data_IF_253534654076
#
_entry.id   IF_253534654076
#
_cell.length_a   1.000
_cell.length_b   1.000
_cell.length_c   1.000
_cell.angle_alpha   90.00
_cell.angle_beta   90.00
_cell.angle_gamma   90.00
#
_symmetry.space_group_name_H-M   'P 1'
#
loop_
_entity.id
_entity.type
_entity.pdbx_description
1 polymer ?
#
# COMPACT_ATOMS: atom_id res chain seq x y z
N UNK A 1 -57.04 23.48 -63.60
CA UNK A 1 -57.05 22.43 -63.25
C UNK A 1 -56.57 22.20 -61.50
N UNK A 2 -57.64 22.00 -60.77
CA UNK A 2 -57.74 20.42 -59.81
C UNK A 2 -56.37 20.01 -59.03
N UNK A 3 -56.59 19.51 -58.10
CA UNK A 3 -57.85 19.59 -57.22
C UNK A 3 -57.40 19.70 -55.63
N UNK A 4 -58.69 20.43 -54.73
CA UNK A 4 -57.80 20.52 -53.13
C UNK A 4 -58.89 19.17 -52.65
N UNK A 5 -58.22 18.35 -52.04
CA UNK A 5 -58.87 17.22 -50.52
C UNK A 5 -57.92 17.06 -49.89
N UNK A 6 -58.23 16.41 -48.44
CA UNK A 6 -59.26 16.44 -47.70
C UNK A 6 -58.55 16.91 -46.39
N UNK A 7 -59.67 17.54 -45.55
CA UNK A 7 -59.31 17.67 -43.80
C UNK A 7 -59.61 16.27 -43.11
N UNK A 8 -59.08 16.02 -42.62
CA UNK A 8 -59.08 14.88 -41.07
C UNK A 8 -58.01 14.84 -40.22
N UNK A 9 -58.20 14.36 -39.26
CA UNK A 9 -58.82 14.55 -37.98
C UNK A 9 -58.14 14.38 -36.88
N UNK A 10 -58.95 15.43 -35.90
CA UNK A 10 -57.89 15.64 -34.23
C UNK A 10 -57.97 14.65 -33.67
N UNK A 11 -57.56 13.50 -33.08
CA UNK A 11 -57.81 12.60 -31.60
C UNK A 11 -58.01 13.55 -30.53
N UNK A 12 -58.43 13.37 -29.51
CA UNK A 12 -57.71 13.93 -28.10
C UNK A 12 -57.75 12.76 -27.17
N UNK A 13 -56.45 13.34 -26.98
CA UNK A 13 -55.62 11.97 -25.80
C UNK A 13 -54.59 12.20 -25.14
N UNK A 14 -54.21 13.21 -24.40
CA UNK A 14 -53.62 13.63 -23.75
C UNK A 14 -53.60 14.43 -22.65
N UNK A 15 -53.92 14.19 -21.43
CA UNK A 15 -53.92 14.92 -20.07
C UNK A 15 -53.82 14.42 -19.05
N UNK A 16 -53.06 13.19 -18.56
CA UNK A 16 -53.24 12.49 -17.33
C UNK A 16 -51.70 12.16 -17.46
N UNK A 17 -50.50 12.20 -18.40
CA UNK A 17 -49.09 11.33 -17.68
C UNK A 17 -48.40 12.88 -17.24
N UNK A 18 -48.58 13.75 -17.50
CA UNK A 18 -47.76 15.10 -17.30
C UNK A 18 -48.03 15.72 -15.68
N UNK A 19 -48.49 14.99 -14.82
CA UNK A 19 -47.73 15.84 -13.76
C UNK A 19 -46.90 14.62 -12.80
N UNK A 20 -46.23 13.40 -13.34
CA UNK A 20 -45.05 13.15 -11.93
C UNK A 20 -43.87 12.95 -13.01
N UNK A 21 -43.84 13.68 -14.28
CA UNK A 21 -42.19 14.13 -14.91
C UNK A 21 -41.99 15.18 -13.92
N UNK A 22 -42.60 16.43 -14.14
CA UNK A 22 -42.15 17.77 -13.93
C UNK A 22 -42.05 17.80 -11.97
N UNK A 23 -41.83 16.99 -10.93
CA UNK A 23 -41.72 17.05 -9.85
C UNK A 23 -40.04 16.30 -9.38
N UNK A 24 -40.05 15.58 -10.49
CA UNK A 24 -38.48 14.86 -10.23
C UNK A 24 -37.38 16.18 -10.94
N UNK A 25 -37.59 17.09 -11.50
CA UNK A 25 -36.69 17.99 -12.47
C UNK A 25 -35.92 19.20 -11.06
N UNK A 26 -37.12 19.29 -10.77
CA UNK A 26 -36.56 20.29 -9.23
C UNK A 26 -35.97 19.91 -8.07
N UNK A 27 -35.65 18.61 -7.79
CA UNK A 27 -35.32 18.03 -6.67
C UNK A 27 -33.54 17.40 -6.50
N UNK A 28 -33.44 17.49 -7.79
CA UNK A 28 -31.56 17.36 -8.41
C UNK A 28 -30.66 18.68 -7.72
N UNK A 29 -31.42 19.88 -8.19
CA UNK A 29 -30.35 20.37 -7.65
C UNK A 29 -30.73 20.75 -6.06
N UNK A 30 -31.42 20.55 -5.30
CA UNK A 30 -31.51 20.89 -3.95
C UNK A 30 -30.39 19.72 -3.59
N UNK A 31 -30.72 18.42 -3.87
CA UNK A 31 -30.28 16.75 -3.34
C UNK A 31 -28.53 17.62 -3.69
N UNK A 32 -28.17 18.05 -4.66
CA UNK A 32 -26.52 18.13 -4.97
C UNK A 32 -25.78 19.47 -3.73
N UNK A 33 -26.69 20.20 -3.80
CA UNK A 33 -26.51 21.77 -3.01
C UNK A 33 -26.45 20.72 -1.32
N UNK A 34 -27.17 19.69 -1.39
CA UNK A 34 -27.04 19.44 -0.01
C UNK A 34 -26.13 18.09 0.13
N UNK A 35 -25.60 17.58 -0.63
CA UNK A 35 -24.51 16.66 -0.57
C UNK A 35 -23.52 17.48 -0.56
N UNK A 36 -23.57 18.35 -1.18
CA UNK A 36 -22.33 18.89 -1.45
C UNK A 36 -21.38 19.93 0.22
N UNK A 37 -22.56 20.65 0.67
CA UNK A 37 -22.77 21.28 1.94
C UNK A 37 -22.48 19.86 3.13
N UNK A 38 -22.80 18.44 2.72
CA UNK A 38 -22.58 17.41 3.84
C UNK A 38 -21.04 17.01 3.62
N UNK A 39 -20.64 17.06 2.15
CA UNK A 39 -19.20 16.76 2.05
C UNK A 39 -18.71 17.87 2.61
N UNK A 40 -18.99 19.30 2.67
CA UNK A 40 -17.59 20.12 2.92
C UNK A 40 -17.99 20.00 4.70
N UNK A 41 -19.36 19.92 5.35
CA UNK A 41 -19.11 19.59 6.61
C UNK A 41 -18.17 18.22 7.15
N UNK A 42 -18.36 17.21 6.59
CA UNK A 42 -17.18 15.92 6.60
C UNK A 42 -16.06 16.70 7.03
N UNK A 43 -15.49 16.88 5.31
CA UNK A 43 -14.27 17.56 4.95
C UNK A 43 -13.49 18.19 6.55
N UNK A 44 -14.43 19.77 6.99
CA UNK A 44 -14.35 19.98 8.26
C UNK A 44 -13.99 19.49 9.14
N UNK A 45 -14.64 18.15 9.70
CA UNK A 45 -14.46 17.52 10.73
C UNK A 45 -13.22 16.52 10.99
N UNK A 46 -13.28 15.71 9.15
CA UNK A 46 -11.57 15.18 9.09
C UNK A 46 -10.47 16.04 9.47
N UNK A 47 -10.56 17.56 8.47
CA UNK A 47 -9.55 18.48 8.90
C UNK A 47 -8.96 18.82 10.32
N UNK A 48 -10.09 18.85 11.22
CA UNK A 48 -9.99 18.74 12.76
C UNK A 48 -9.55 17.93 13.00
N UNK A 49 -9.64 16.64 12.65
CA UNK A 49 -9.21 15.48 13.46
C UNK A 49 -7.56 15.44 12.86
N UNK A 50 -7.49 16.03 11.41
CA UNK A 50 -6.13 16.21 11.38
C UNK A 50 -4.81 16.93 11.95
N UNK A 51 -6.11 18.01 12.56
CA UNK A 51 -5.13 19.29 12.94
C UNK A 51 -4.82 18.69 14.50
N UNK A 52 -5.64 17.66 15.40
CA UNK A 52 -5.35 17.03 16.52
C UNK A 52 -4.65 15.79 16.45
N UNK A 53 -4.28 15.26 15.30
CA UNK A 53 -3.42 14.17 14.95
C UNK A 53 -1.82 15.08 15.18
N UNK A 54 -1.67 15.97 14.25
CA UNK A 54 -0.51 16.96 14.01
C UNK A 54 -0.23 17.66 15.51
N UNK A 55 -1.00 18.09 16.51
CA UNK A 55 -0.41 18.25 17.78
C UNK A 55 -0.25 17.62 18.76
N UNK A 56 -0.15 16.09 18.41
CA UNK A 56 -0.01 14.63 19.01
C UNK A 56 1.66 14.61 18.21
N UNK A 57 2.09 14.89 17.25
CA UNK A 57 3.21 14.63 15.95
C UNK A 57 2.75 13.35 15.51
N UNK A 58 1.00 12.79 15.50
CA UNK A 58 0.76 11.74 14.82
C UNK A 58 0.76 11.63 13.60
N UNK A 59 2.02 12.51 12.58
CA UNK A 59 1.98 12.42 10.82
C UNK A 59 1.39 11.45 10.31
N UNK A 60 1.46 10.22 10.42
CA UNK A 60 0.32 9.00 9.98
C UNK A 60 -0.95 9.85 9.82
N UNK A 61 -1.32 9.31 11.21
CA UNK A 61 -2.96 9.41 11.03
C UNK A 61 -3.33 10.87 10.32
N UNK A 62 -2.56 12.28 10.86
CA UNK A 62 -3.21 13.43 10.28
C UNK A 62 -3.19 13.09 8.40
N UNK A 63 -2.17 12.70 8.22
CA UNK A 63 -2.01 12.31 6.64
C UNK A 63 -3.31 11.64 6.16
N UNK A 64 -3.51 10.60 6.74
CA UNK A 64 -4.83 9.79 6.35
C UNK A 64 -6.22 10.82 6.51
N UNK A 65 -6.43 11.75 7.56
CA UNK A 65 -7.02 12.49 7.46
C UNK A 65 -7.51 13.59 6.90
N UNK A 66 -6.81 14.30 6.63
CA UNK A 66 -6.30 14.99 5.15
C UNK A 66 -6.53 14.44 3.98
N UNK A 67 -6.34 13.59 3.61
CA UNK A 67 -6.40 12.78 2.20
C UNK A 67 -7.81 12.61 2.03
N UNK A 68 -8.37 11.79 3.33
CA UNK A 68 -9.95 11.62 3.30
C UNK A 68 -10.81 13.62 3.03
N UNK A 69 -10.35 14.47 3.58
CA UNK A 69 -10.78 15.28 3.72
C UNK A 69 -10.39 16.21 2.31
N UNK A 70 -9.26 15.84 1.58
CA UNK A 70 -9.20 16.17 -0.16
C UNK A 70 -10.13 15.60 -1.25
N UNK A 71 -10.65 14.29 -0.49
CA UNK A 71 -11.48 13.57 -1.44
C UNK A 71 -13.06 14.04 -2.05
N UNK A 72 -12.95 15.29 0.09
CA UNK A 72 -14.12 15.73 -0.72
C UNK A 72 -14.58 17.59 -0.54
N UNK A 73 -13.41 17.83 -0.37
CA UNK A 73 -13.35 19.53 -0.77
C UNK A 73 -11.79 19.71 -1.55
N UNK A 74 -11.95 20.70 -1.98
CA UNK A 74 -10.92 21.37 -3.03
C UNK A 74 -10.07 22.53 -2.30
N UNK A 75 -10.20 22.57 -0.88
CA UNK A 75 -9.44 23.71 -0.41
C UNK A 75 -7.88 23.53 -0.16
N UNK A 76 -6.91 24.68 -0.97
CA UNK A 76 -5.59 24.46 -1.38
C UNK A 76 -4.32 24.22 0.53
N UNK A 77 -5.35 24.77 1.16
CA UNK A 77 -4.72 23.93 2.47
C UNK A 77 -4.71 22.65 2.81
N UNK A 78 -5.51 21.99 2.37
CA UNK A 78 -5.53 20.67 2.76
C UNK A 78 -3.84 19.55 1.98
N UNK A 79 -4.13 19.98 0.49
CA UNK A 79 -2.41 20.00 -0.25
C UNK A 79 -1.38 20.63 0.42
N UNK A 80 -1.23 21.39 1.47
CA UNK A 80 -0.10 22.07 2.35
C UNK A 80 -0.04 21.05 3.47
N UNK A 81 -0.95 21.07 4.15
CA UNK A 81 -1.21 19.64 5.44
C UNK A 81 -0.45 18.47 5.11
N UNK A 82 -1.10 18.05 3.66
CA UNK A 82 -0.70 16.29 3.31
C UNK A 82 0.91 16.50 3.00
N UNK A 83 1.28 17.69 2.06
CA UNK A 83 2.65 18.05 2.06
C UNK A 83 3.44 17.72 3.07
N UNK A 84 3.46 18.71 4.24
CA UNK A 84 4.00 18.68 5.41
C UNK A 84 4.03 17.30 6.08
N UNK A 85 3.16 16.56 6.05
CA UNK A 85 2.78 15.28 7.40
C UNK A 85 4.12 14.34 6.24
N UNK A 86 3.84 14.28 4.95
CA UNK A 86 4.59 13.67 3.83
C UNK A 86 6.26 13.98 4.04
N UNK A 87 6.42 14.84 4.00
CA UNK A 87 7.50 15.41 4.78
C UNK A 87 8.11 14.93 5.66
N UNK A 88 7.32 15.17 7.38
CA UNK A 88 7.89 14.35 8.50
C UNK A 88 7.79 13.02 7.90
N UNK A 89 6.96 11.94 7.87
CA UNK A 89 7.09 10.56 7.34
C UNK A 89 8.36 10.42 6.23
N UNK A 90 9.00 11.48 5.58
CA UNK A 90 10.40 11.07 4.68
C UNK A 90 9.69 10.78 3.71
N UNK A 91 8.46 10.93 3.49
CA UNK A 91 7.77 10.59 1.92
C UNK A 91 8.29 11.84 0.54
N UNK A 92 9.39 12.34 0.92
CA UNK A 92 9.83 13.12 0.34
C UNK A 92 9.40 13.41 -1.59
N UNK A 93 9.03 12.24 -2.15
CA UNK A 93 8.31 12.43 -3.85
C UNK A 93 7.19 12.72 -3.49
N UNK A 94 6.45 12.33 -2.53
CA UNK A 94 4.95 12.60 -2.11
C UNK A 94 5.08 13.56 -2.00
N UNK A 95 5.27 14.59 -0.96
CA UNK A 95 5.46 15.73 -0.47
C UNK A 95 5.67 16.84 -1.27
N UNK A 96 6.64 16.81 -2.57
CA UNK A 96 7.45 17.92 -3.51
C UNK A 96 5.96 18.02 -4.49
N UNK A 97 5.25 16.55 -4.83
CA UNK A 97 3.83 16.75 -5.41
C UNK A 97 2.68 17.17 -4.98
N UNK A 98 2.78 16.96 -3.89
CA UNK A 98 1.35 17.95 -3.15
C UNK A 98 2.05 19.23 -2.90
N UNK A 99 2.93 19.41 -2.33
CA UNK A 99 3.48 21.10 -2.19
C UNK A 99 3.33 21.80 -3.28
N UNK A 100 3.79 21.22 -4.22
CA UNK A 100 3.91 21.74 -5.93
C UNK A 100 2.12 22.08 -6.32
N UNK A 101 1.56 20.74 -6.42
CA UNK A 101 0.17 21.25 -6.12
C UNK A 101 -0.68 22.32 -5.69
N UNK A 102 -0.10 22.45 -4.00
CA UNK A 102 -0.86 23.67 -3.54
C UNK A 102 -0.10 24.90 -4.00
N UNK A 103 1.36 25.05 -4.61
CA UNK A 103 1.81 26.38 -5.13
C UNK A 103 0.80 26.72 -6.54
N UNK A 104 -0.01 25.60 -6.84
CA UNK A 104 -0.57 25.96 -8.26
C UNK A 104 -2.39 25.99 -7.88
N UNK A 105 -2.96 25.36 -6.68
CA UNK A 105 -4.02 25.51 -6.24
C UNK A 105 -4.61 26.70 -5.74
N UNK A 106 -3.42 27.35 -4.93
CA UNK A 106 -3.95 28.32 -4.38
C UNK A 106 -3.22 29.46 -4.83
N UNK A 107 -2.98 29.41 -6.15
CA UNK A 107 -2.86 30.83 -6.99
C UNK A 107 -2.40 31.92 -6.17
N UNK A 108 -2.84 33.13 -6.45
CA UNK A 108 -3.16 34.21 -5.77
C UNK A 108 -3.41 33.97 -4.11
N UNK A 109 -3.93 33.44 -3.99
CA UNK A 109 -4.64 33.61 -2.20
C UNK A 109 -3.41 32.96 -1.31
N UNK A 110 -2.10 32.23 -2.15
CA UNK A 110 -0.91 32.94 -0.99
C UNK A 110 0.01 33.51 -1.19
N UNK A 111 0.29 34.32 -0.33
CA UNK A 111 1.16 35.41 -0.28
C UNK A 111 2.45 35.27 -0.46
N UNK A 112 3.39 36.30 -1.33
CA UNK A 112 4.72 36.04 -2.06
C UNK A 112 5.79 35.08 -1.23
N UNK A 113 5.62 35.74 0.17
CA UNK A 113 6.48 34.71 1.20
C UNK A 113 5.98 33.23 1.83
N UNK A 114 4.68 33.60 1.46
CA UNK A 114 4.02 31.48 1.97
C UNK A 114 4.87 30.91 0.26
N UNK A 115 4.56 31.28 -0.75
CA UNK A 115 4.78 30.70 -1.70
C UNK A 115 6.49 30.25 -1.14
N UNK A 116 7.01 31.86 -1.15
CA UNK A 116 8.57 31.29 -0.94
C UNK A 116 9.20 30.43 -0.18
N UNK A 117 8.30 30.43 1.09
CA UNK A 117 8.71 29.03 1.94
C UNK A 117 8.55 27.75 1.57
N UNK A 118 7.37 27.66 0.57
CA UNK A 118 6.80 26.31 0.38
C UNK A 118 8.00 25.82 -0.88
N UNK A 119 8.86 26.83 -2.00
CA UNK A 119 9.80 26.32 -2.70
C UNK A 119 11.30 26.48 -2.22
N UNK A 120 10.96 26.55 -0.61
CA UNK A 120 12.39 26.53 -0.56
C UNK A 120 12.56 24.92 0.40
N UNK A 121 11.38 24.59 0.94
CA UNK A 121 10.89 23.25 1.84
C UNK A 121 11.11 21.92 0.90
N UNK A 122 10.15 22.61 -0.59
CA UNK A 122 10.48 21.65 -1.62
C UNK A 122 11.76 21.21 -2.43
N UNK A 123 12.95 22.66 -2.67
CA UNK A 123 13.94 22.54 -2.59
C UNK A 123 15.59 21.90 -1.37
N UNK A 124 14.99 22.05 -0.55
CA UNK A 124 15.09 20.98 0.41
C UNK A 124 15.29 19.51 0.91
N UNK A 125 13.77 19.08 0.04
CA UNK A 125 13.82 17.91 -0.22
C UNK A 125 14.02 17.38 -1.38
N UNK A 126 14.15 18.13 -2.61
CA UNK A 126 14.62 17.75 -3.88
C UNK A 126 16.32 17.37 -3.56
N UNK A 127 16.92 18.30 -2.77
CA UNK A 127 18.78 17.98 -2.56
C UNK A 127 18.79 16.72 -1.75
N UNK A 128 17.89 16.23 -1.29
CA UNK A 128 17.96 14.99 -0.24
C UNK A 128 18.13 13.57 -0.99
N UNK A 129 16.97 14.00 -2.38
CA UNK A 129 16.55 13.07 -3.09
C UNK A 129 17.83 12.29 -3.94
N UNK A 130 17.63 10.72 -3.73
CA UNK A 130 18.59 10.02 -4.49
C UNK A 130 18.21 10.10 -5.72
N UNK A 131 19.18 9.52 -6.90
CA UNK A 131 18.87 9.22 -8.16
C UNK A 131 19.11 7.78 -8.47
N UNK A 132 18.20 7.27 -9.55
CA UNK A 132 18.03 5.54 -9.69
C UNK A 132 18.09 5.54 -10.96
N UNK A 133 19.33 5.18 -11.47
CA UNK A 133 19.47 4.57 -12.79
C UNK A 133 18.67 3.49 -12.76
N UNK A 134 17.57 2.90 -13.77
CA UNK A 134 17.28 1.47 -13.78
C UNK A 134 17.58 1.32 -14.97
N UNK A 135 18.07 -0.16 -15.15
CA UNK A 135 18.38 -0.86 -16.50
C UNK A 135 17.57 -2.21 -16.59
N UNK A 136 16.64 -2.60 -17.06
CA UNK A 136 16.19 -3.48 -17.52
C UNK A 136 16.56 -4.12 -18.92
N UNK A 137 16.70 -5.74 -19.27
CA UNK A 137 17.05 -6.42 -19.94
C UNK A 137 16.02 -6.06 -21.09
N UNK A 138 15.36 -5.82 -20.88
CA UNK A 138 13.71 -5.59 -21.90
C UNK A 138 12.88 -4.69 -22.06
N UNK A 139 12.64 -4.17 -23.04
CA UNK A 139 11.79 -2.78 -23.34
C UNK A 139 10.11 -3.10 -23.13
N UNK A 140 9.98 -2.08 -22.48
CA UNK A 140 8.18 -2.07 -22.36
C UNK A 140 8.11 -2.90 -20.95
N UNK A 141 8.79 -2.80 -20.19
CA UNK A 141 8.31 -3.58 -18.92
C UNK A 141 8.07 -2.39 -18.11
N UNK A 142 6.61 -2.92 -17.67
CA UNK A 142 6.04 -1.75 -16.48
C UNK A 142 7.01 -1.73 -15.23
N UNK A 143 7.41 -0.62 -14.24
CA UNK A 143 8.49 -0.44 -13.66
C UNK A 143 7.32 -0.12 -12.45
N UNK A 144 7.28 -0.68 -11.25
CA UNK A 144 6.62 -0.26 -10.11
C UNK A 144 8.09 -0.18 -8.81
N UNK A 145 7.95 0.57 -8.20
CA UNK A 145 8.92 1.42 -6.73
C UNK A 145 7.83 1.20 -5.87
N UNK A 146 8.07 0.37 -4.90
CA UNK A 146 7.37 -0.16 -3.79
C UNK A 146 6.01 0.00 -3.71
N UNK A 147 5.58 -0.85 -4.73
CA UNK A 147 4.26 -0.87 -5.62
C UNK A 147 3.58 -0.04 -5.97
N UNK A 148 4.46 1.43 -6.00
CA UNK A 148 3.50 2.28 -7.09
C UNK A 148 3.80 2.19 -8.51
N UNK A 149 3.45 2.32 -9.39
CA UNK A 149 3.91 2.52 -10.83
C UNK A 149 4.51 3.66 -10.91
N UNK A 150 6.06 3.34 -11.30
CA UNK A 150 7.03 4.61 -11.99
C UNK A 150 7.09 4.89 -13.49
N UNK A 151 6.60 4.11 -14.28
CA UNK A 151 6.92 3.97 -15.64
C UNK A 151 7.00 2.62 -16.31
N UNK A 152 7.76 2.93 -17.64
CA UNK A 152 7.85 1.69 -18.32
C UNK A 152 9.64 1.79 -18.91
N UNK A 153 9.96 0.56 -19.57
CA UNK A 153 11.54 0.64 -19.99
C UNK A 153 11.15 0.65 -21.36
N UNK A 154 12.47 1.71 -21.84
CA UNK A 154 13.65 2.47 -21.33
C UNK A 154 13.17 3.87 -20.23
N UNK A 155 13.76 3.74 -19.55
CA UNK A 155 13.47 5.08 -18.55
C UNK A 155 14.47 6.25 -18.87
N UNK A 156 13.99 7.64 -19.55
CA UNK A 156 14.67 8.51 -20.02
C UNK A 156 15.11 9.25 -18.79
N UNK A 157 14.81 9.08 -18.00
CA UNK A 157 15.46 9.91 -16.28
C UNK A 157 15.39 9.11 -15.36
N UNK A 158 16.10 9.62 -14.37
CA UNK A 158 16.59 8.31 -13.10
C UNK A 158 15.17 8.75 -12.48
N UNK A 159 15.17 7.35 -11.80
CA UNK A 159 14.08 7.85 -10.59
C UNK A 159 14.67 8.59 -9.67
N UNK A 160 13.57 9.57 -9.02
CA UNK A 160 14.22 10.43 -7.93
C UNK A 160 13.28 9.73 -6.71
N UNK A 161 14.21 9.33 -5.95
CA UNK A 161 13.62 8.15 -5.17
C UNK A 161 13.99 8.75 -2.88
N UNK A 162 13.61 8.87 -1.97
CA UNK A 162 14.29 8.86 -0.73
C UNK A 162 14.97 8.38 -0.65
N UNK A 163 15.59 8.68 0.52
CA UNK A 163 16.78 7.67 1.14
C UNK A 163 15.91 6.35 2.01
N UNK A 164 16.75 5.58 2.23
CA UNK A 164 16.13 3.87 2.49
C UNK A 164 15.99 3.02 1.82
N UNK A 165 15.00 1.98 2.67
CA UNK A 165 14.86 0.68 1.70
C UNK A 165 14.07 0.88 0.34
N UNK A 166 14.00 0.32 -0.42
CA UNK A 166 13.32 0.30 -1.53
C UNK A 166 13.11 -0.85 -2.33
N UNK A 167 12.08 -1.11 -2.79
CA UNK A 167 11.75 -2.61 -3.61
C UNK A 167 11.34 -2.44 -5.37
N UNK A 168 12.61 -2.36 -6.14
CA UNK A 168 12.15 -2.60 -7.58
C UNK A 168 11.42 -3.60 -8.00
N UNK A 169 10.42 -3.34 -8.78
CA UNK A 169 9.79 -4.38 -9.24
C UNK A 169 9.36 -4.20 -11.32
N UNK A 170 9.24 -5.28 -11.71
CA UNK A 170 9.39 -5.32 -13.33
C UNK A 170 8.44 -6.27 -14.07
N UNK A 171 7.22 -5.57 -13.88
CA UNK A 171 6.29 -6.58 -14.67
C UNK A 171 6.22 -6.45 -16.28
N UNK A 172 6.10 -7.91 -16.83
CA UNK A 172 5.68 -8.16 -18.30
C UNK A 172 5.19 -9.00 -18.69
N UNK A 173 4.44 -8.95 -19.81
CA UNK A 173 3.25 -10.03 -20.15
C UNK A 173 4.24 -10.62 -20.93
N UNK A 174 4.47 -12.04 -20.45
CA UNK A 174 5.39 -13.47 -20.90
C UNK A 174 6.53 -13.23 -20.74
N UNK A 175 6.61 -12.79 -19.94
CA UNK A 175 7.63 -12.77 -18.49
C UNK A 175 7.43 -12.98 -16.77
N UNK A 176 8.43 -13.93 -16.56
CA UNK A 176 8.25 -13.71 -14.84
C UNK A 176 8.64 -12.46 -14.50
N UNK A 177 7.65 -11.86 -12.90
CA UNK A 177 7.92 -10.79 -12.76
C UNK A 177 9.67 -10.57 -11.85
N UNK A 178 10.28 -9.63 -11.89
CA UNK A 178 11.27 -9.62 -11.66
C UNK A 178 11.22 -8.39 -10.49
N UNK A 179 12.33 -8.58 -9.39
CA UNK A 179 11.77 -8.03 -7.68
C UNK A 179 13.26 -7.60 -7.49
N UNK A 180 13.48 -6.24 -7.12
CA UNK A 180 15.34 -6.55 -6.89
C UNK A 180 15.02 -4.92 -5.43
N UNK A 181 15.19 -5.53 -4.18
CA UNK A 181 15.53 -4.97 -3.16
C UNK A 181 16.55 -4.34 -3.40
N UNK A 182 16.24 -3.06 -3.00
CA UNK A 182 18.17 -1.76 -3.02
C UNK A 182 18.26 -0.76 -2.00
N UNK A 183 18.63 -0.21 -1.28
CA UNK A 183 19.13 0.63 -0.02
C UNK A 183 19.55 1.83 -1.09
N UNK A 184 19.24 3.14 -0.84
CA UNK A 184 19.83 4.51 -1.54
C UNK A 184 20.24 5.62 -0.11
N UNK A 185 21.55 6.08 -0.15
CA UNK A 185 21.90 7.22 1.17
C UNK A 185 21.24 8.59 0.50
N UNK A 186 20.90 9.32 0.99
CA UNK A 186 20.29 10.73 0.31
C UNK A 186 21.42 11.11 -0.46
N UNK A 187 20.66 11.99 -1.58
CA UNK A 187 22.00 12.47 -2.37
C UNK A 187 22.71 11.44 -3.48
N UNK A 188 22.56 10.26 -3.11
CA UNK A 188 23.51 9.15 -3.52
C UNK A 188 22.88 8.53 -5.05
N UNK A 189 23.48 8.98 -6.26
CA UNK A 189 23.50 8.20 -7.17
C UNK A 189 23.55 6.63 -7.72
N UNK A 190 22.56 5.51 -7.58
CA UNK A 190 22.90 4.72 -8.13
C UNK A 190 22.13 3.73 -9.09
N UNK A 191 22.78 2.93 -9.56
CA UNK A 191 22.39 1.91 -10.91
C UNK A 191 21.61 0.93 -10.27
N UNK A 192 20.58 0.60 -10.76
CA UNK A 192 19.93 -1.07 -10.72
C UNK A 192 19.70 -1.56 -11.98
N UNK A 193 20.11 -3.09 -12.07
CA UNK A 193 19.81 -3.71 -12.84
C UNK A 193 18.87 -4.75 -12.79
N UNK A 194 17.89 -4.99 -13.31
CA UNK A 194 16.64 -6.07 -13.65
C UNK A 194 16.88 -6.92 -14.86
N UNK A 195 16.64 -8.30 -14.48
CA UNK A 195 16.91 -9.71 -15.44
C UNK A 195 15.00 -9.59 -15.75
N UNK A 196 14.23 -9.25 -16.73
CA UNK A 196 13.14 -10.51 -16.39
C UNK A 196 13.85 -11.61 -17.40
N UNK A 197 13.01 -12.86 -17.22
CA UNK A 197 13.05 -14.01 -17.46
C UNK A 197 11.90 -14.85 -18.36
N UNK A 198 12.08 -14.90 -19.68
CA UNK A 198 11.06 -15.13 -20.45
C UNK A 198 10.03 -16.61 -20.07
N UNK A 199 9.08 -16.23 -19.39
CA UNK A 199 7.97 -17.97 -19.22
C UNK A 199 8.04 -18.45 -20.56
N UNK A 200 8.55 -19.90 -20.18
CA UNK A 200 8.35 -20.97 -21.23
C UNK A 200 6.88 -21.01 -21.90
N UNK A 201 6.97 -20.92 -23.29
CA UNK A 201 6.19 -20.56 -24.34
C UNK A 201 4.76 -21.87 -23.93
N UNK A 202 3.80 -22.20 -23.64
CA UNK A 202 2.90 -23.26 -24.27
C UNK A 202 3.07 -24.17 -24.92
N UNK A 203 3.80 -25.08 -24.88
CA UNK A 203 4.12 -25.95 -26.14
C UNK A 203 2.66 -26.47 -26.16
N UNK A 204 1.93 -26.75 -27.51
CA UNK A 204 0.22 -26.82 -27.05
C UNK A 204 0.94 -28.20 -26.64
N UNK A 205 -0.29 -29.00 -25.64
CA UNK A 205 -0.63 -30.11 -25.68
C UNK A 205 -0.63 -30.96 -26.68
N UNK A 206 0.69 -31.26 -27.39
CA UNK A 206 -0.07 -32.40 -28.53
C UNK A 206 -1.19 -33.57 -27.93
N UNK A 207 -2.01 -34.44 -28.97
CA UNK A 207 -2.71 -35.33 -28.33
C UNK A 207 -1.92 -36.58 -27.62
N UNK A 208 -1.83 -36.55 -26.33
CA UNK A 208 -1.36 -37.28 -25.06
C UNK A 208 -1.23 -38.42 -25.75
N UNK A 209 0.06 -39.12 -25.80
CA UNK A 209 0.13 -40.63 -25.72
C UNK A 209 -1.19 -41.07 -24.59
N UNK A 210 -2.00 -41.96 -24.95
CA UNK A 210 -3.15 -42.71 -24.29
C UNK A 210 -2.06 -43.25 -22.78
N UNK A 211 -2.63 -42.55 -21.67
CA UNK A 211 -2.11 -43.19 -20.84
C UNK A 211 -2.22 -45.04 -20.54
N UNK A 212 -0.91 -45.04 -20.21
CA UNK A 212 -0.33 -46.78 -20.02
C UNK A 212 -0.62 -46.77 -18.50
N UNK A 213 -0.90 -47.73 -17.90
CA UNK A 213 -1.26 -47.71 -16.35
C UNK A 213 -0.08 -47.45 -15.79
N UNK A 214 0.05 -46.44 -14.75
CA UNK A 214 1.32 -46.08 -13.63
C UNK A 214 1.41 -47.77 -12.14
N UNK A 215 2.48 -48.85 -13.25
CA UNK A 215 3.30 -49.06 -12.52
C UNK A 215 3.99 -48.95 -11.33
N UNK A 216 3.38 -48.73 -10.07
CA UNK A 216 3.90 -48.57 -8.40
C UNK A 216 4.94 -47.68 -8.82
N UNK A 217 4.55 -46.47 -7.81
CA UNK A 217 5.39 -45.81 -6.82
C UNK A 217 6.40 -46.52 -5.92
N UNK A 218 7.71 -46.32 -5.99
CA UNK A 218 8.59 -46.32 -4.72
C UNK A 218 9.91 -45.06 -4.27
N UNK A 219 9.14 -44.27 -3.72
CA UNK A 219 10.01 -43.21 -2.81
C UNK A 219 11.13 -43.37 -2.90
N UNK A 220 11.95 -42.85 -3.50
CA UNK A 220 13.14 -43.01 -2.86
C UNK A 220 13.56 -41.50 -2.15
N UNK A 221 13.11 -41.84 -0.59
CA UNK A 221 13.83 -40.81 0.41
C UNK A 221 14.80 -40.27 0.76
N UNK A 222 15.46 -40.33 -0.27
CA UNK A 222 17.43 -40.22 0.10
C UNK A 222 18.09 -39.17 -0.89
N UNK A 223 16.95 -37.46 -1.33
CA UNK A 223 17.44 -36.52 -1.10
C UNK A 223 17.39 -35.31 -0.65
N UNK A 224 16.59 -35.66 0.75
CA UNK A 224 16.48 -34.61 1.87
C UNK A 224 17.22 -34.20 2.78
N UNK A 225 18.01 -33.52 2.30
CA UNK A 225 19.51 -32.58 2.91
C UNK A 225 19.00 -32.22 4.65
N UNK A 226 17.66 -31.82 4.43
CA UNK A 226 17.44 -31.26 6.19
C UNK A 226 17.02 -32.44 6.94
N UNK A 227 16.97 -33.62 7.39
CA UNK A 227 16.69 -34.97 7.67
C UNK A 227 18.24 -35.34 9.15
N UNK A 228 19.06 -34.19 9.25
CA UNK A 228 19.77 -34.59 10.67
C UNK A 228 20.28 -33.54 11.48
N UNK A 229 18.71 -32.67 11.81
CA UNK A 229 19.05 -32.21 13.40
C UNK A 229 17.45 -31.68 13.95
N UNK A 230 17.17 -33.24 14.14
CA UNK A 230 16.53 -33.15 15.56
C UNK A 230 17.10 -34.92 16.56
N UNK A 231 17.61 -34.99 17.35
CA UNK A 231 17.44 -35.70 17.99
C UNK A 231 19.02 -37.24 17.95
N UNK A 232 19.89 -36.02 18.55
CA UNK A 232 21.23 -36.42 18.97
C UNK A 232 21.32 -36.01 20.71
N UNK A 233 20.02 -36.80 21.34
CA UNK A 233 19.83 -36.92 22.90
C UNK A 233 20.78 -38.17 22.98
N UNK A 234 22.03 -38.41 23.96
CA UNK A 234 22.41 -38.08 24.97
C UNK A 234 23.04 -38.16 25.48
N UNK A 235 23.32 -37.13 26.48
CA UNK A 235 24.82 -37.01 27.13
C UNK A 235 23.92 -36.52 28.61
N UNK A 236 24.21 -37.73 29.70
CA UNK A 236 23.62 -37.56 30.70
C UNK A 236 24.37 -36.52 31.42
N UNK A 237 23.59 -35.85 32.17
CA UNK A 237 24.12 -35.10 33.47
C UNK A 237 23.35 -33.50 33.76
N UNK A 238 22.41 -33.86 34.87
CA UNK A 238 22.24 -32.74 35.89
C UNK A 238 20.48 -32.09 35.60
N UNK A 239 20.23 -32.41 36.31
CA UNK A 239 18.73 -32.39 36.69
C UNK A 239 19.20 -30.90 37.46
N UNK A 240 17.61 -30.13 37.57
CA UNK A 240 17.60 -28.59 38.01
C UNK A 240 15.31 -28.55 38.36
N UNK A 241 15.35 -30.16 39.36
CA UNK A 241 13.85 -30.02 40.01
C UNK A 241 13.56 -28.56 40.78
N UNK A 242 12.62 -27.84 40.71
CA UNK A 242 11.86 -27.04 41.43
C UNK A 242 10.65 -28.05 41.60
N UNK A 243 10.26 -27.94 43.36
CA UNK A 243 10.93 -27.53 44.28
C UNK A 243 9.72 -27.85 45.13
N UNK A 244 9.31 -29.03 45.78
CA UNK A 244 9.10 -29.33 47.60
C UNK A 244 9.40 -30.05 47.87
N UNK A 245 9.64 -29.76 49.22
CA UNK A 245 9.70 -30.57 50.97
C UNK A 245 11.20 -30.94 50.93
N UNK A 246 12.20 -30.40 51.57
CA UNK A 246 12.17 -30.14 53.26
C UNK A 246 13.52 -31.19 53.45
N UNK A 247 14.67 -29.88 53.86
CA UNK A 247 15.74 -30.54 54.72
C UNK A 247 16.47 -31.29 55.28
N UNK A 248 18.06 -31.18 55.39
CA UNK A 248 18.76 -32.26 55.87
C UNK A 248 19.13 -32.31 57.70
N UNK A 249 19.51 -33.46 58.05
CA UNK A 249 19.57 -33.54 59.42
C UNK A 249 20.15 -35.00 59.43
N UNK A 250 21.83 -34.50 59.77
CA UNK A 250 23.18 -35.52 60.16
C UNK A 250 21.98 -36.63 60.80
N UNK A 251 22.87 -37.53 60.47
CA UNK A 251 22.71 -38.78 60.91
C UNK A 251 23.86 -39.48 62.12
N UNK A 252 23.39 -39.40 63.24
CA UNK A 252 24.46 -40.16 64.17
C UNK A 252 23.47 -41.69 64.51
N UNK A 253 24.25 -42.96 64.99
CA UNK A 253 24.26 -43.93 64.94
C UNK A 253 23.30 -44.47 65.64
N UNK A 254 22.91 -45.88 65.22
CA UNK A 254 22.17 -47.09 65.70
C UNK A 254 22.28 -46.68 67.11
N UNK A 255 21.00 -47.10 68.29
CA UNK A 255 21.23 -47.26 69.57
C UNK A 255 19.54 -48.01 69.94
N UNK A 256 19.26 -49.46 69.97
CA UNK A 256 18.79 -50.03 70.67
C UNK A 256 18.48 -50.11 71.97
N UNK A 257 17.06 -49.68 72.61
CA UNK A 257 17.04 -50.32 73.85
C UNK A 257 15.15 -49.89 73.77
N UNK A 258 14.63 -51.25 73.77
CA UNK A 258 13.42 -51.46 74.75
C UNK A 258 12.87 -51.36 75.75
N UNK A 259 11.27 -51.71 75.66
CA UNK A 259 10.63 -51.82 76.95
C UNK A 259 9.73 -50.50 77.45
N UNK A 260 8.13 -50.63 77.00
CA UNK A 260 6.91 -51.14 77.47
C UNK A 260 6.77 -49.65 79.01
N UNK A 261 5.68 -48.81 78.28
CA UNK A 261 4.71 -49.39 78.51
C UNK A 261 3.83 -48.40 80.13
N UNK A 262 2.68 -48.19 80.17
CA UNK A 262 1.46 -48.70 79.70
C UNK A 262 0.57 -47.39 78.94
#
# INVERSE_FOLDING_TARGET
MTQRNITGRRSVAAWLAGALAVVCAAAAPRAAEAQASGDEAEARRLFEEGVAALDREDYATALVAFQRARELSTRPILLYNIGMCQRALLRFPEAIDSLRQFLVEAGQDATDDQRQQVVEVIAEMESSLSQVWVQVNVDGATLFLDGRQVGSTPLVQPLRVGAGAHVLEARRPGYRDARMPFDVMAGESRQVQLVLEALPAAVPAGPGPSAEPPEEEETSVLESWWLWTIVGVVVAGGAVTAGVLLWPEDAPPAADWSIHGP
#
